data_IF_687496098917
#
_entry.id   IF_687496098917
#
_cell.length_a   1.000
_cell.length_b   1.000
_cell.length_c   1.000
_cell.angle_alpha   90.00
_cell.angle_beta   90.00
_cell.angle_gamma   90.00
#
_symmetry.space_group_name_H-M   'P 1'
#
loop_
_entity.id
_entity.type
_entity.pdbx_description
1 polymer ?
#
# COMPACT_ATOMS: atom_id res chain seq x y z
N UNK A 1 17.37 -31.42 -0.03
CA UNK A 1 16.12 -31.02 -1.15
C UNK A 1 15.05 -31.47 -1.07
N UNK A 2 14.91 -31.93 0.45
CA UNK A 2 13.11 -31.84 0.78
C UNK A 2 12.99 -30.47 0.70
N UNK A 3 13.41 -29.74 1.37
CA UNK A 3 13.07 -28.35 1.78
C UNK A 3 12.86 -26.85 0.60
N UNK A 4 13.82 -27.51 -0.35
CA UNK A 4 13.60 -26.52 -1.93
C UNK A 4 12.63 -27.40 -2.10
N UNK A 5 12.24 -28.53 -2.49
CA UNK A 5 10.95 -28.74 -3.08
C UNK A 5 9.49 -28.71 -2.18
N UNK A 6 9.57 -28.38 -0.54
CA UNK A 6 8.64 -27.83 -0.09
C UNK A 6 8.46 -26.43 -0.46
N UNK A 7 9.52 -25.82 -0.56
CA UNK A 7 9.58 -24.49 -1.00
C UNK A 7 8.87 -24.28 -2.30
N UNK A 8 9.11 -24.93 -3.80
CA UNK A 8 8.91 -24.80 -4.56
C UNK A 8 6.95 -25.21 -4.66
N UNK A 9 6.87 -26.37 -4.23
CA UNK A 9 5.47 -27.03 -3.95
C UNK A 9 4.82 -25.72 -3.39
N UNK A 10 5.12 -25.32 -2.23
CA UNK A 10 4.31 -24.14 -1.46
C UNK A 10 4.15 -22.64 -2.55
N UNK A 11 5.09 -22.23 -3.07
CA UNK A 11 5.26 -21.23 -4.02
C UNK A 11 4.26 -21.62 -4.88
N UNK A 12 4.39 -22.39 -5.72
CA UNK A 12 3.26 -22.80 -6.31
C UNK A 12 1.94 -22.84 -5.89
N UNK A 13 1.62 -23.25 -5.05
CA UNK A 13 0.48 -23.33 -4.76
C UNK A 13 0.05 -22.05 -4.00
N UNK A 14 0.40 -21.43 -3.42
CA UNK A 14 -0.08 -20.29 -3.68
C UNK A 14 -0.08 -19.64 -4.61
N UNK A 15 1.00 -19.56 -5.76
CA UNK A 15 0.49 -19.03 -6.84
C UNK A 15 -0.90 -19.37 -7.58
N UNK A 16 -0.90 -20.69 -7.62
CA UNK A 16 -2.39 -20.89 -8.16
C UNK A 16 -3.68 -20.77 -7.27
N UNK A 17 -3.48 -20.94 -6.02
CA UNK A 17 -4.74 -19.89 -5.55
C UNK A 17 -4.78 -18.02 -5.69
N UNK A 18 -3.83 -17.94 -5.66
CA UNK A 18 -3.84 -16.37 -6.12
C UNK A 18 -4.33 -16.07 -7.52
N UNK A 19 -4.13 -17.01 -8.49
CA UNK A 19 -4.70 -16.62 -10.28
C UNK A 19 -5.68 -17.68 -10.20
N UNK A 20 -6.26 -17.99 -9.43
CA UNK A 20 -7.87 -18.55 -9.18
C UNK A 20 -8.68 -17.77 -8.39
N UNK A 21 -8.03 -16.27 -7.86
CA UNK A 21 -8.53 -15.22 -7.52
C UNK A 21 -9.06 -15.96 -5.99
N UNK A 22 -8.49 -16.58 -5.61
CA UNK A 22 -8.24 -17.00 -3.84
C UNK A 22 -7.60 -15.74 -3.47
N UNK A 23 -8.05 -15.60 -1.91
CA UNK A 23 -8.04 -14.40 -1.09
C UNK A 23 -6.24 -15.15 -0.54
N UNK A 24 -5.09 -13.66 -0.48
CA UNK A 24 -4.16 -13.85 -0.40
C UNK A 24 -3.31 -15.12 0.96
N UNK A 25 -4.47 -14.24 2.16
CA UNK A 25 -4.68 -14.99 3.88
C UNK A 25 -4.41 -16.14 3.20
N UNK A 26 -5.74 -17.02 2.22
CA UNK A 26 -5.28 -18.36 2.51
C UNK A 26 -4.80 -19.01 1.35
N UNK A 27 -4.22 -18.38 0.33
CA UNK A 27 -3.28 -18.29 -0.18
C UNK A 27 -1.84 -19.49 0.40
N UNK A 28 -1.72 -18.14 1.53
CA UNK A 28 0.07 -18.23 2.68
C UNK A 28 -0.28 -19.19 3.59
N UNK A 29 -1.68 -19.58 3.64
CA UNK A 29 -1.95 -20.18 5.20
C UNK A 29 -1.89 -21.94 4.47
N UNK A 30 -2.18 -21.62 3.20
CA UNK A 30 -2.39 -23.37 2.05
C UNK A 30 -0.67 -23.36 1.79
N UNK A 31 -0.04 -22.64 1.63
CA UNK A 31 1.29 -22.49 1.12
C UNK A 31 2.17 -22.65 2.65
N UNK A 32 1.53 -22.45 3.40
CA UNK A 32 2.43 -22.34 4.87
C UNK A 32 2.05 -24.43 5.15
N UNK A 33 0.57 -24.78 5.10
CA UNK A 33 0.37 -26.08 5.60
C UNK A 33 1.87 -27.24 4.37
N UNK A 34 1.26 -26.77 3.36
CA UNK A 34 2.04 -27.28 2.56
C UNK A 34 4.10 -27.51 2.48
N UNK A 35 4.40 -26.31 2.92
CA UNK A 35 5.66 -26.42 3.10
C UNK A 35 6.10 -27.15 4.49
N UNK A 36 5.38 -26.86 5.39
CA UNK A 36 5.24 -27.47 6.81
C UNK A 36 5.51 -29.23 7.03
N UNK A 37 4.11 -29.57 6.15
CA UNK A 37 3.56 -30.86 5.98
C UNK A 37 5.14 -31.54 5.39
N UNK A 38 5.94 -31.30 4.45
CA UNK A 38 6.73 -31.72 3.95
C UNK A 38 8.27 -31.32 4.62
N UNK A 39 8.39 -30.19 4.92
CA UNK A 39 9.66 -30.47 5.76
C UNK A 39 10.04 -30.48 7.65
N UNK A 40 8.74 -30.55 8.26
CA UNK A 40 8.65 -30.93 9.59
C UNK A 40 7.36 -31.75 9.66
N UNK A 41 7.85 -32.12 10.92
CA UNK A 41 6.58 -33.42 11.76
C UNK A 41 5.62 -32.51 12.51
N UNK A 42 4.46 -32.83 12.13
CA UNK A 42 3.02 -32.86 12.50
C UNK A 42 3.25 -31.32 13.73
N UNK A 43 3.88 -32.60 15.00
CA UNK A 43 4.02 -31.79 16.15
C UNK A 43 4.84 -30.85 16.66
N UNK A 44 5.97 -30.50 15.38
CA UNK A 44 6.88 -29.39 15.38
C UNK A 44 5.95 -28.52 14.84
N UNK A 45 5.27 -28.79 13.01
CA UNK A 45 4.72 -27.77 12.43
C UNK A 45 3.76 -26.78 13.67
N UNK A 46 2.45 -27.96 14.36
CA UNK A 46 2.00 -26.74 14.77
C UNK A 46 2.41 -26.13 16.09
N UNK A 47 3.72 -26.51 16.64
CA UNK A 47 3.87 -25.65 17.56
C UNK A 47 4.71 -24.25 16.87
N UNK A 48 5.33 -24.65 15.86
CA UNK A 48 5.58 -23.49 14.84
C UNK A 48 4.22 -22.30 14.74
N UNK A 49 3.37 -22.86 14.05
CA UNK A 49 1.61 -22.29 13.72
C UNK A 49 1.38 -21.92 15.07
N UNK A 50 1.34 -21.69 16.38
CA UNK A 50 0.86 -21.99 17.75
C UNK A 50 1.92 -20.30 17.90
N UNK A 51 3.36 -20.99 17.47
CA UNK A 51 4.52 -19.47 18.67
C UNK A 51 4.05 -18.38 17.26
N UNK A 52 3.79 -18.80 15.93
CA UNK A 52 3.85 -18.03 15.35
C UNK A 52 2.84 -16.71 15.32
N UNK A 53 1.43 -17.39 15.38
CA UNK A 53 0.46 -16.83 15.68
C UNK A 53 0.44 -16.16 17.08
N UNK A 54 0.66 -16.51 17.60
CA UNK A 54 0.86 -15.36 19.46
C UNK A 54 2.22 -14.83 19.46
N UNK A 55 2.87 -14.76 18.53
CA UNK A 55 4.17 -13.72 18.44
C UNK A 55 3.55 -11.51 18.02
N UNK A 56 4.11 -11.40 19.16
CA UNK A 56 3.89 -10.06 19.12
C UNK A 56 3.79 -8.99 17.97
N UNK A 57 4.67 -9.79 16.87
CA UNK A 57 4.93 -9.19 15.35
C UNK A 57 3.75 -9.10 14.53
N UNK A 58 2.88 -10.59 14.96
CA UNK A 58 1.78 -10.72 14.38
C UNK A 58 0.84 -10.13 14.65
N UNK A 59 0.42 -10.07 15.85
CA UNK A 59 -0.56 -8.61 16.23
C UNK A 59 -0.32 -7.49 15.38
N UNK A 60 1.30 -7.13 15.28
CA UNK A 60 1.89 -5.72 14.97
C UNK A 60 1.15 -5.40 13.68
N UNK A 61 1.89 -6.84 12.81
CA UNK A 61 1.83 -6.45 11.55
C UNK A 61 -0.25 -6.92 10.61
N UNK A 62 -0.87 -7.48 11.37
CA UNK A 62 -2.08 -7.42 11.54
C UNK A 62 -2.95 -6.52 12.05
N UNK A 63 -2.89 -6.38 13.16
CA UNK A 63 -3.35 -4.65 13.57
C UNK A 63 -3.02 -3.87 12.05
N UNK A 64 -2.03 -2.95 12.05
CA UNK A 64 -1.44 -2.39 10.79
C UNK A 64 -2.26 -2.70 9.68
N UNK A 65 -2.00 -3.96 8.93
CA UNK A 65 -2.39 -4.29 7.42
C UNK A 65 -4.20 -3.82 7.76
N UNK A 66 -4.79 -4.31 8.96
CA UNK A 66 -6.33 -4.12 9.18
C UNK A 66 -6.77 -2.80 9.90
N UNK A 67 -6.25 -1.94 10.21
CA UNK A 67 -6.54 -0.30 10.41
C UNK A 67 -6.14 0.36 9.12
N UNK A 68 -5.15 -0.29 8.26
CA UNK A 68 -4.83 0.48 7.12
C UNK A 68 -5.99 0.91 5.95
N UNK A 69 -6.32 -0.44 6.42
CA UNK A 69 -7.55 -0.66 5.26
C UNK A 69 -8.91 -0.29 5.66
N UNK A 70 -9.14 0.03 6.75
CA UNK A 70 -9.94 0.64 7.23
C UNK A 70 -10.25 2.67 7.19
N UNK A 71 -8.57 2.73 7.10
CA UNK A 71 -8.07 4.16 6.71
C UNK A 71 -8.63 4.48 5.36
N UNK A 72 -8.10 3.42 4.72
CA UNK A 72 -8.55 3.07 2.92
C UNK A 72 -10.02 3.20 3.00
N UNK A 73 -10.33 2.79 3.55
CA UNK A 73 -12.48 2.54 3.30
C UNK A 73 -12.98 3.62 3.91
N UNK A 74 -12.63 4.32 4.71
CA UNK A 74 -12.46 5.77 5.27
C UNK A 74 -12.66 6.56 4.32
N UNK A 75 -11.44 6.95 3.46
CA UNK A 75 -11.26 8.01 2.71
C UNK A 75 -12.12 7.73 1.58
N UNK A 76 -12.65 6.42 0.91
CA UNK A 76 -13.75 6.30 0.12
C UNK A 76 -15.00 6.85 0.43
N UNK A 77 -15.40 5.99 1.59
CA UNK A 77 -17.04 6.47 2.05
C UNK A 77 -16.95 7.81 2.60
N UNK A 78 -16.08 9.06 2.59
CA UNK A 78 -15.96 10.06 3.27
C UNK A 78 -16.04 10.89 1.91
N UNK A 79 -15.84 10.51 0.95
CA UNK A 79 -15.50 11.42 -0.41
C UNK A 79 -14.03 12.31 0.01
N UNK A 80 -13.00 11.81 1.00
CA UNK A 80 -12.12 12.40 1.26
C UNK A 80 -10.81 12.27 -0.17
N UNK A 81 -11.26 11.06 -0.90
CA UNK A 81 -10.37 10.84 -2.04
C UNK A 81 -10.81 12.09 -3.41
N UNK A 82 -12.04 12.17 -3.30
CA UNK A 82 -11.96 13.15 -4.07
C UNK A 82 -12.28 14.83 -4.11
N UNK A 83 -12.24 14.75 -2.44
CA UNK A 83 -11.85 16.42 -2.20
C UNK A 83 -10.18 16.75 -2.32
N UNK A 84 -9.27 15.47 -2.22
CA UNK A 84 -7.98 15.14 -2.81
C UNK A 84 -7.22 15.32 -4.22
N UNK A 85 -8.26 15.19 -4.68
CA UNK A 85 -8.26 15.03 -6.56
C UNK A 85 -8.40 16.00 -6.64
N UNK A 86 -9.51 16.63 -6.05
CA UNK A 86 -10.29 18.16 -6.54
C UNK A 86 -8.78 19.46 -5.95
N UNK A 87 -8.65 19.16 -4.99
CA UNK A 87 -7.50 20.52 -4.12
C UNK A 87 -6.34 20.09 -4.66
N UNK A 88 -5.87 18.96 -4.75
CA UNK A 88 -4.34 19.17 -6.04
C UNK A 88 -4.66 19.48 -7.33
N UNK A 89 -5.51 18.91 -8.12
CA UNK A 89 -6.11 19.82 -9.32
C UNK A 89 -5.70 21.39 -9.36
N UNK A 90 -6.38 22.11 -8.24
CA UNK A 90 -6.54 23.56 -8.01
C UNK A 90 -5.30 24.21 -7.22
N UNK A 91 -4.73 23.09 -6.09
CA UNK A 91 -3.23 23.54 -5.93
C UNK A 91 -2.43 23.77 -6.45
N UNK A 92 -1.87 22.70 -7.03
CA UNK A 92 -1.12 22.55 -7.90
C UNK A 92 -0.66 23.72 -9.48
N UNK A 93 0.68 24.30 -9.49
CA UNK A 93 0.89 25.34 -10.53
C UNK A 93 0.95 24.96 -11.63
N UNK A 94 1.13 24.17 -12.15
CA UNK A 94 1.09 23.17 -13.49
C UNK A 94 0.45 22.14 -14.17
N UNK A 95 -0.20 21.46 -15.31
CA UNK A 95 -0.68 20.34 -15.88
C UNK A 95 0.41 19.25 -15.22
N UNK A 96 1.57 19.41 -15.77
CA UNK A 96 2.57 18.67 -15.33
C UNK A 96 2.34 18.26 -13.81
N UNK A 97 3.01 19.00 -13.25
CA UNK A 97 2.41 18.59 -11.49
C UNK A 97 1.32 17.75 -11.22
N UNK A 98 0.05 18.56 -11.78
CA UNK A 98 -1.23 17.91 -11.78
C UNK A 98 -1.04 16.17 -11.97
N UNK A 99 -0.32 16.02 -13.35
CA UNK A 99 -0.34 14.88 -13.92
C UNK A 99 0.72 13.59 -13.27
N UNK A 100 1.36 14.61 -12.32
CA UNK A 100 2.33 13.30 -11.92
C UNK A 100 2.11 13.32 -9.98
N UNK A 101 1.30 14.38 -9.67
CA UNK A 101 1.47 14.41 -7.85
C UNK A 101 -0.11 13.84 -7.64
N UNK A 102 -0.94 13.82 -8.36
CA UNK A 102 -2.29 13.12 -8.48
C UNK A 102 -2.04 11.29 -8.44
N UNK A 103 -1.86 11.05 -9.47
CA UNK A 103 -0.53 10.04 -9.49
C UNK A 103 -0.44 9.48 -8.11
N UNK A 104 0.96 10.15 -7.72
CA UNK A 104 1.64 9.65 -6.59
C UNK A 104 0.26 9.44 -5.03
N UNK A 105 -0.31 10.53 -5.33
CA UNK A 105 -0.72 10.50 -3.70
C UNK A 105 -1.82 9.78 -3.48
N UNK A 106 -2.48 9.11 -4.86
CA UNK A 106 -3.57 7.89 -4.77
C UNK A 106 -2.65 6.61 -4.71
N UNK A 107 -1.51 6.98 -5.54
CA UNK A 107 -0.44 5.47 -4.98
C UNK A 107 0.17 5.32 -3.58
N UNK A 108 0.08 6.60 -2.75
CA UNK A 108 0.28 6.40 -1.02
C UNK A 108 -1.04 6.16 -0.31
N UNK A 109 -1.80 5.74 -1.13
CA UNK A 109 -3.46 5.62 -0.56
C UNK A 109 -3.41 4.22 -0.57
N UNK A 110 -3.72 3.18 0.61
CA UNK A 110 -4.09 2.06 0.60
C UNK A 110 -5.82 1.73 -0.02
N UNK A 111 -6.44 2.08 -1.41
CA UNK A 111 -7.36 1.52 -1.39
C UNK A 111 -7.48 1.06 -3.04
N UNK A 112 -8.00 0.20 -2.77
CA UNK A 112 -8.43 -0.77 -4.14
C UNK A 112 -8.83 0.21 -5.07
N UNK A 113 -8.39 0.55 -6.33
CA UNK A 113 -9.01 1.67 -6.72
C UNK A 113 -8.54 2.84 -6.93
N UNK A 114 -7.20 2.84 -6.54
CA UNK A 114 -6.30 4.37 -6.73
C UNK A 114 -6.43 4.56 -8.40
N UNK A 115 -5.96 3.71 -9.15
CA UNK A 115 -5.84 3.70 -10.55
C UNK A 115 -7.46 4.50 -11.59
N UNK A 116 -8.90 4.16 -10.87
CA UNK A 116 -9.99 4.23 -10.70
C UNK A 116 -10.20 6.11 -10.90
N UNK A 117 -9.58 6.40 -9.62
CA UNK A 117 -9.98 7.96 -9.11
C UNK A 117 -8.77 8.47 -9.75
N UNK A 118 -7.76 8.50 -9.89
CA UNK A 118 -6.23 9.21 -10.56
C UNK A 118 -6.93 9.23 -12.03
N UNK A 119 -7.44 8.17 -12.55
CA UNK A 119 -7.70 8.32 -14.09
C UNK A 119 -8.76 9.38 -14.52
N UNK A 120 -9.75 9.98 -14.15
CA UNK A 120 -10.51 10.83 -14.34
C UNK A 120 -10.02 12.01 -14.45
N UNK A 121 -9.08 12.25 -13.50
CA UNK A 121 -8.21 13.37 -12.89
C UNK A 121 -7.27 14.23 -14.51
N UNK A 122 -6.30 12.96 -14.78
CA UNK A 122 -5.35 12.26 -15.76
C UNK A 122 -5.95 12.61 -16.77
N UNK A 123 -7.29 11.97 -17.16
CA UNK A 123 -7.89 12.39 -18.32
C UNK A 123 -8.33 13.75 -18.68
N UNK A 124 -8.76 14.29 -18.17
CA UNK A 124 -9.13 15.60 -18.01
C UNK A 124 -7.82 16.80 -18.29
N UNK A 125 -7.16 16.58 -17.56
CA UNK A 125 -6.10 17.31 -17.40
C UNK A 125 -5.11 16.91 -19.18
N UNK A 126 -4.99 15.80 -19.08
CA UNK A 126 -4.10 15.33 -19.99
C UNK A 126 -4.80 15.25 -21.62
N UNK A 127 -6.28 15.77 -21.78
CA UNK A 127 -7.00 16.30 -22.68
C UNK A 127 -6.82 17.75 -23.11
N UNK A 128 -7.47 18.32 -22.29
CA UNK A 128 -6.15 19.61 -21.64
C UNK A 128 -4.85 19.94 -22.68
N UNK A 129 -3.96 19.43 -22.13
CA UNK A 129 -2.38 19.25 -22.75
C UNK A 129 -2.68 18.85 -24.21
N UNK A 130 -3.04 17.93 -24.29
CA UNK A 130 -3.44 17.72 -25.78
C UNK A 130 -2.36 16.23 -25.75
N UNK A 131 -2.69 15.38 -25.19
CA UNK A 131 -1.80 14.08 -25.02
C UNK A 131 -2.75 12.79 -25.23
N UNK A 132 -1.81 12.19 -25.90
CA UNK A 132 -2.68 10.88 -26.40
C UNK A 132 -2.88 9.79 -25.18
N UNK A 133 -3.85 8.75 -25.80
CA UNK A 133 -4.19 7.72 -24.50
C UNK A 133 -3.41 6.63 -23.85
N UNK A 134 -2.29 6.60 -24.48
CA UNK A 134 -0.83 6.00 -24.10
C UNK A 134 -0.42 6.71 -23.27
N UNK A 135 -0.23 7.90 -23.60
CA UNK A 135 0.65 8.96 -22.69
C UNK A 135 -0.02 9.07 -21.15
N UNK A 136 -1.29 9.74 -21.17
CA UNK A 136 -2.29 9.50 -19.98
C UNK A 136 -1.77 8.62 -19.38
N UNK A 137 -1.99 7.08 -20.07
CA UNK A 137 -2.18 5.64 -19.02
C UNK A 137 -0.53 5.44 -18.43
N UNK A 138 0.74 5.71 -19.19
CA UNK A 138 1.70 5.67 -18.39
C UNK A 138 2.13 6.59 -17.72
N UNK A 139 1.40 8.05 -17.64
CA UNK A 139 1.81 8.83 -16.32
C UNK A 139 0.77 8.44 -15.28
N UNK A 140 -0.32 7.65 -15.73
CA UNK A 140 -1.16 7.31 -14.21
C UNK A 140 -0.63 6.39 -13.61
N UNK A 141 0.27 5.35 -14.33
CA UNK A 141 0.18 3.82 -13.75
C UNK A 141 1.73 4.60 -13.39
N UNK A 142 2.93 5.20 -14.00
CA UNK A 142 4.48 4.60 -13.73
C UNK A 142 4.27 5.92 -12.06
N UNK A 143 3.42 7.14 -12.14
CA UNK A 143 4.10 7.74 -10.92
C UNK A 143 3.04 7.57 -9.80
N UNK A 144 1.73 6.81 -10.33
CA UNK A 144 1.36 6.20 -8.78
C UNK A 144 2.14 4.51 -8.49
N UNK A 145 2.97 4.13 -8.85
CA UNK A 145 3.99 2.73 -8.15
C UNK A 145 5.36 3.66 -7.98
N UNK A 146 5.69 4.96 -8.41
CA UNK A 146 7.31 5.34 -7.94
C UNK A 146 7.03 5.62 -6.47
N UNK A 147 6.01 5.96 -5.82
CA UNK A 147 5.90 6.30 -4.40
C UNK A 147 6.29 4.98 -3.61
N UNK A 148 5.91 4.04 -4.24
CA UNK A 148 5.98 2.33 -3.71
C UNK A 148 7.32 2.46 -2.38
N UNK A 149 7.93 2.64 -2.97
CA UNK A 149 9.87 2.56 -3.14
C UNK A 149 10.05 2.95 -1.55
N UNK A 150 9.12 4.59 -1.43
CA UNK A 150 9.51 5.44 -0.15
C UNK A 150 8.43 5.42 0.76
N UNK A 151 7.01 4.77 0.37
CA UNK A 151 6.13 4.67 1.41
C UNK A 151 5.92 3.20 2.54
N UNK A 152 6.48 3.46 3.91
CA UNK A 152 6.39 3.41 4.95
C UNK A 152 5.35 2.12 5.33
N UNK A 153 3.72 2.61 4.69
CA UNK A 153 2.71 2.09 4.64
C UNK A 153 2.10 1.20 3.98
N UNK A 154 3.29 1.00 2.52
CA UNK A 154 2.72 -0.02 1.41
C UNK A 154 3.22 -1.26 1.82
N UNK A 155 1.75 -2.05 1.54
CA UNK A 155 2.25 -3.34 2.29
C UNK A 155 3.32 -4.01 1.95
N UNK A 156 3.60 -3.49 0.39
CA UNK A 156 5.37 -4.28 0.16
C UNK A 156 6.30 -4.41 1.10
N UNK A 157 6.27 -2.68 1.33
CA UNK A 157 7.47 -2.55 2.12
C UNK A 157 6.90 -3.08 3.72
N UNK A 158 6.48 -2.81 4.28
CA UNK A 158 5.69 -3.76 5.29
C UNK A 158 5.95 -4.84 5.87
N UNK A 159 5.70 -5.92 4.49
CA UNK A 159 6.40 -7.10 4.34
C UNK A 159 7.55 -7.16 4.31
N UNK A 160 8.23 -6.69 3.38
CA UNK A 160 9.57 -6.49 3.72
C UNK A 160 10.41 -6.39 4.57
N UNK A 161 9.93 -5.54 5.41
CA UNK A 161 10.50 -5.27 6.89
C UNK A 161 10.37 -6.19 7.73
N UNK A 162 8.73 -7.30 7.76
CA UNK A 162 8.75 -8.34 9.00
C UNK A 162 9.73 -9.33 8.62
N UNK A 163 9.68 -9.48 7.09
CA UNK A 163 10.18 -10.89 6.56
C UNK A 163 11.69 -10.75 6.76
N UNK A 164 12.50 -10.06 6.71
CA UNK A 164 13.41 -9.65 6.74
C UNK A 164 14.00 -9.46 8.31
N UNK A 165 13.28 -9.16 9.03
CA UNK A 165 13.50 -8.24 10.23
C UNK A 165 14.17 -7.03 10.05
N UNK A 166 14.66 -6.89 9.01
CA UNK A 166 14.81 -5.44 9.07
C UNK A 166 13.61 -3.88 9.23
N UNK A 167 14.05 -2.65 10.07
CA UNK A 167 13.31 -2.09 10.12
C UNK A 167 12.97 -1.23 8.03
N UNK A 168 11.70 -0.46 8.96
CA UNK A 168 11.02 0.29 7.31
C UNK A 168 12.34 1.43 6.93
N UNK A 169 12.95 2.28 8.04
CA UNK A 169 13.80 2.83 7.42
C UNK A 169 15.08 2.98 6.64
N UNK A 170 15.70 2.04 7.13
CA UNK A 170 16.94 1.19 6.26
C UNK A 170 16.46 0.87 5.11
N UNK A 171 14.86 0.17 4.63
CA UNK A 171 14.74 -0.24 3.30
C UNK A 171 13.88 0.80 2.66
N UNK A 172 13.84 2.13 2.94
CA UNK A 172 13.62 3.11 2.66
C UNK A 172 14.72 3.69 1.62
N UNK A 173 16.16 3.97 2.74
CA UNK A 173 17.30 4.08 2.30
C UNK A 173 18.02 3.80 1.27
N UNK A 174 18.13 2.38 0.97
CA UNK A 174 18.18 1.65 -0.35
C UNK A 174 17.61 1.41 -1.13
N UNK A 175 15.97 1.95 -1.13
CA UNK A 175 15.25 2.12 -2.22
C UNK A 175 15.80 3.78 -2.74
N UNK A 176 16.05 4.77 -1.94
CA UNK A 176 15.84 5.97 -2.51
C UNK A 176 16.79 6.43 -3.97
N UNK A 177 18.38 5.65 -4.24
CA UNK A 177 18.36 5.48 -5.73
C UNK A 177 17.06 4.93 -6.51
N UNK A 178 16.57 4.23 -6.59
CA UNK A 178 15.60 3.48 -7.65
C UNK A 178 14.53 4.28 -7.18
N UNK A 179 14.23 5.32 -6.34
CA UNK A 179 13.21 6.21 -6.12
C UNK A 179 13.41 6.98 -7.43
N UNK A 180 14.95 8.25 -6.71
CA UNK A 180 15.02 8.96 -8.08
C UNK A 180 15.29 8.71 -9.51
N UNK A 181 15.90 7.61 -9.51
CA UNK A 181 15.91 7.16 -10.93
C UNK A 181 14.35 6.69 -11.45
N UNK A 182 13.30 6.49 -11.24
CA UNK A 182 12.39 5.93 -11.35
C UNK A 182 11.58 7.30 -11.67
N UNK A 183 11.49 7.95 -11.11
CA UNK A 183 10.95 9.84 -10.64
C UNK A 183 11.78 10.24 -12.05
N UNK A 184 12.97 10.50 -12.26
CA UNK A 184 13.95 10.75 -13.49
C UNK A 184 13.42 10.11 -14.88
N UNK A 185 13.45 9.08 -14.86
CA UNK A 185 12.57 8.05 -15.81
C UNK A 185 11.20 8.55 -16.16
N UNK A 186 10.61 8.33 -15.32
CA UNK A 186 9.02 9.04 -15.69
C UNK A 186 8.93 10.43 -16.21
N UNK A 187 9.55 11.36 -15.46
CA UNK A 187 10.33 12.66 -16.04
C UNK A 187 10.44 12.72 -17.70
N UNK A 188 11.14 11.66 -18.18
CA UNK A 188 11.64 11.39 -19.29
C UNK A 188 10.31 11.84 -20.28
N UNK A 189 8.99 11.39 -19.96
CA UNK A 189 8.17 11.19 -20.76
C UNK A 189 8.11 13.26 -21.45
N UNK A 190 8.23 13.64 -20.39
CA UNK A 190 7.92 15.44 -21.12
C UNK A 190 9.11 15.50 -21.95
N UNK A 191 10.23 14.98 -22.46
CA UNK A 191 10.60 15.23 -23.82
C UNK A 191 10.21 14.98 -24.77
N UNK A 192 9.66 13.49 -25.05
CA UNK A 192 9.38 13.37 -26.09
C UNK A 192 7.61 13.28 -26.57
N UNK A 193 6.92 13.69 -25.57
CA UNK A 193 5.65 14.24 -25.21
C UNK A 193 5.17 15.26 -25.88
N UNK A 194 4.39 15.90 -26.80
CA UNK A 194 4.02 17.58 -27.35
C UNK A 194 3.09 18.23 -26.34
N UNK A 195 3.23 18.46 -25.13
CA UNK A 195 2.19 19.14 -24.85
C UNK A 195 2.25 20.60 -24.69
N UNK A 196 0.79 21.22 -24.69
CA UNK A 196 0.54 22.37 -24.43
C UNK A 196 0.66 23.04 -23.08
N UNK A 197 1.56 23.90 -22.58
CA UNK A 197 1.39 24.95 -21.55
C UNK A 197 -0.17 25.39 -21.81
N UNK A 198 -0.92 25.11 -21.17
CA UNK A 198 -2.25 26.18 -20.62
C UNK A 198 -2.14 26.82 -19.55
N UNK A 199 -1.92 28.08 -19.73
CA UNK A 199 -1.37 29.00 -18.40
C UNK A 199 -2.52 29.09 -17.80
N UNK A 200 -2.18 28.19 -16.26
CA UNK A 200 -4.17 28.35 -15.54
C UNK A 200 -4.08 29.55 -14.87
N UNK A 201 -4.96 30.45 -14.44
CA UNK A 201 -5.67 31.11 -13.41
C UNK A 201 -5.76 30.64 -12.51
N UNK A 202 -5.11 29.94 -11.60
CA UNK A 202 -4.71 29.54 -10.41
C UNK A 202 -5.98 30.21 -9.67
N UNK A 203 -7.71 29.38 -9.86
CA UNK A 203 -8.91 29.74 -8.92
C UNK A 203 -8.78 29.75 -7.50
N UNK A 204 -8.16 30.84 -6.74
CA UNK A 204 -8.45 31.07 -5.88
C UNK A 204 -9.14 30.82 -4.53
N UNK A 205 -10.24 30.47 -5.14
CA UNK A 205 -11.70 29.66 -4.20
C UNK A 205 -11.38 28.83 -3.58
N UNK A 206 -10.00 27.90 -3.68
CA UNK A 206 -9.79 26.13 -3.47
C UNK A 206 -9.48 26.91 -2.31
N UNK A 207 -10.43 25.94 -0.89
CA UNK A 207 -9.98 26.01 0.49
C UNK A 207 -8.72 25.12 0.68
N UNK A 208 -7.44 25.82 0.90
CA UNK A 208 -6.02 25.60 1.33
C UNK A 208 -6.64 24.19 2.77
N UNK A 209 -7.94 24.73 3.34
CA UNK A 209 -7.63 24.35 4.69
C UNK A 209 -8.14 22.93 4.35
N UNK A 210 -8.89 22.77 3.82
CA UNK A 210 -9.63 21.20 3.03
C UNK A 210 -8.48 20.29 2.79
N UNK A 211 -7.97 20.46 1.75
CA UNK A 211 -7.07 19.56 0.89
C UNK A 211 -5.87 19.80 2.68
N UNK A 212 -5.45 20.83 3.42
CA UNK A 212 -4.35 19.94 3.92
C UNK A 212 -4.90 19.21 4.86
N UNK A 213 -6.35 19.03 5.27
CA UNK A 213 -7.28 18.09 6.32
C UNK A 213 -7.00 16.80 5.73
N UNK A 214 -7.15 16.82 4.58
CA UNK A 214 -7.33 15.64 3.36
C UNK A 214 -5.98 14.75 3.60
N UNK A 215 -4.29 15.48 3.19
CA UNK A 215 -3.71 15.15 3.38
C UNK A 215 -2.63 14.30 4.68
N UNK A 216 -2.96 15.53 5.58
CA UNK A 216 -2.56 15.31 6.92
C UNK A 216 -2.60 13.71 7.52
N UNK A 217 -3.61 13.39 7.53
CA UNK A 217 -3.41 11.62 8.14
C UNK A 217 -2.42 11.30 7.57
N UNK A 218 -2.54 11.03 5.82
CA UNK A 218 -1.61 10.39 4.97
C UNK A 218 0.27 10.78 5.53
N UNK A 219 0.28 11.95 5.62
CA UNK A 219 1.28 12.56 6.15
C UNK A 219 1.56 11.73 7.64
N UNK A 220 0.90 12.31 8.27
CA UNK A 220 0.83 11.04 9.95
C UNK A 220 1.39 9.66 10.01
N UNK A 221 0.26 9.47 9.29
CA UNK A 221 0.94 7.72 9.10
C UNK A 221 2.34 7.58 8.75
N UNK A 222 2.56 8.18 7.24
CA UNK A 222 4.06 8.17 7.32
C UNK A 222 5.23 8.48 8.00
N UNK A 223 4.86 9.69 8.79
CA UNK A 223 5.69 10.28 10.11
C UNK A 223 6.04 8.97 10.84
N UNK A 224 5.06 8.07 11.25
CA UNK A 224 4.97 7.47 12.55
C UNK A 224 5.93 5.84 11.62
N UNK A 225 5.33 5.79 10.46
CA UNK A 225 5.65 4.25 9.76
C UNK A 225 7.21 4.77 9.64
N UNK A 226 7.88 5.54 9.01
CA UNK A 226 9.24 5.82 9.00
C UNK A 226 10.25 5.52 10.34
N UNK A 227 9.41 6.41 11.77
CA UNK A 227 10.28 6.08 12.80
C UNK A 227 10.34 4.71 13.48
N UNK A 228 9.41 3.76 13.45
CA UNK A 228 9.21 2.08 14.01
C UNK A 228 8.04 1.58 13.28
N UNK A 229 8.22 0.51 13.33
CA UNK A 229 7.11 -0.40 12.29
C UNK A 229 6.05 -0.93 13.05
N UNK A 230 5.49 -0.64 14.48
CA UNK A 230 5.05 -0.63 15.60
C UNK A 230 3.95 0.20 15.87
N UNK A 231 4.89 1.68 15.23
CA UNK A 231 3.96 3.13 15.24
C UNK A 231 2.91 3.22 14.20
N UNK A 232 3.36 2.20 13.33
CA UNK A 232 2.15 2.38 12.29
C UNK A 232 0.86 2.73 12.82
N UNK A 233 0.48 1.40 13.68
CA UNK A 233 -0.74 1.01 14.19
C UNK A 233 -1.30 2.17 14.68
N UNK A 234 -0.48 3.23 15.73
CA UNK A 234 -0.77 4.74 16.56
C UNK A 234 -0.91 5.71 15.56
N UNK A 235 -0.19 5.95 14.31
CA UNK A 235 -0.07 6.91 13.41
C UNK A 235 -1.65 6.92 13.55
N UNK A 236 -2.21 5.40 12.44
CA UNK A 236 -3.30 5.71 11.60
C UNK A 236 -4.55 5.48 12.44
N UNK A 237 -4.55 4.87 13.64
CA UNK A 237 -5.36 5.05 14.93
C UNK A 237 -5.41 6.80 14.93
N UNK A 238 -4.49 7.78 14.98
CA UNK A 238 -4.68 9.27 15.31
C UNK A 238 -5.19 9.74 14.13
N UNK A 239 -4.64 9.04 13.37
CA UNK A 239 -5.26 9.55 11.37
C UNK A 239 -6.58 9.82 11.63
N UNK A 240 -7.25 8.19 12.21
CA UNK A 240 -9.07 8.00 12.27
C UNK A 240 -9.24 8.94 13.28
N UNK A 241 -8.77 9.79 14.62
CA UNK A 241 -9.38 10.37 15.49
C UNK A 241 -9.10 11.75 15.20
N UNK A 242 -7.83 12.23 14.45
CA UNK A 242 -8.33 13.49 13.71
C UNK A 242 -9.41 13.68 12.78
N UNK A 243 -9.92 12.38 11.85
CA UNK A 243 -10.71 12.52 10.90
C UNK A 243 -11.87 12.55 11.41
N UNK A 244 -12.26 11.83 12.60
CA UNK A 244 -13.20 12.56 13.91
C UNK A 244 -13.30 14.15 14.60
N UNK A 245 -12.10 14.28 14.83
CA UNK A 245 -12.48 15.35 15.51
C UNK A 245 -12.91 16.76 14.38
N UNK A 246 -11.93 16.61 13.21
CA UNK A 246 -12.25 17.54 12.64
C UNK A 246 -14.02 17.15 11.51
N UNK A 247 -14.88 16.36 12.06
CA UNK A 247 -16.07 16.17 11.37
C UNK A 247 -16.62 15.28 10.55
N UNK A 248 -15.32 15.51 9.61
CA UNK A 248 -15.17 14.37 8.44
C UNK A 248 -15.60 12.96 9.10
N UNK A 249 -15.49 12.11 9.89
CA UNK A 249 -15.84 10.91 10.31
C UNK A 249 -17.12 10.78 11.27
N UNK A 250 -18.10 10.71 10.76
CA UNK A 250 -19.83 10.33 10.86
C UNK A 250 -19.54 8.86 11.99
N UNK A 251 -20.39 8.36 12.62
CA UNK A 251 -20.66 6.74 13.51
C UNK A 251 -21.08 6.08 12.22
N UNK A 252 -21.92 6.52 11.36
CA UNK A 252 -22.33 5.75 9.85
C UNK A 252 -21.78 5.66 8.96
N UNK A 253 -20.61 6.80 8.84
CA UNK A 253 -19.61 6.29 7.38
C UNK A 253 -18.37 5.23 7.98
N UNK A 254 -17.94 5.54 9.39
CA UNK A 254 -17.52 4.37 10.17
C UNK A 254 -17.93 3.10 9.86
N UNK A 255 -19.49 2.96 10.57
CA UNK A 255 -20.16 1.39 9.95
C UNK A 255 -19.82 1.30 8.94
N UNK A 256 -20.12 1.79 7.72
CA UNK A 256 -19.87 1.52 6.33
C UNK A 256 -18.39 1.06 6.12
N UNK A 257 -17.58 1.95 6.80
CA UNK A 257 -15.88 1.79 6.42
C UNK A 257 -15.31 0.27 6.92
N UNK A 258 -16.19 0.29 8.09
CA UNK A 258 -15.79 -1.21 8.96
C UNK A 258 -15.90 -2.39 7.90
N UNK A 259 -17.31 -2.38 7.16
CA UNK A 259 -17.87 -3.76 6.11
C UNK A 259 -17.14 -3.21 4.99
N UNK A 260 -17.06 -1.92 4.79
CA UNK A 260 -16.35 -1.92 2.85
C UNK A 260 -14.64 -2.81 3.41
N UNK A 261 -13.78 -2.39 4.54
CA UNK A 261 -12.70 -2.85 4.94
C UNK A 261 -12.05 -3.97 5.00
N UNK A 262 -13.27 -5.20 4.58
CA UNK A 262 -12.97 -6.52 4.64
C UNK A 262 -12.03 -6.85 5.84
N UNK A 263 -11.82 -7.06 7.04
CA UNK A 263 -11.12 -6.40 8.22
C UNK A 263 -10.49 -8.42 8.48
N UNK A 264 -11.76 -9.10 8.40
CA UNK A 264 -11.53 -10.44 8.22
C UNK A 264 -10.30 -10.95 7.46
N UNK A 265 -10.59 -10.86 5.66
CA UNK A 265 -9.38 -10.89 4.90
C UNK A 265 -8.40 -10.19 5.16
N UNK A 266 -8.36 -8.86 5.36
CA UNK A 266 -6.61 -8.17 6.21
C UNK A 266 -5.78 -9.04 7.17
N UNK A 267 -7.25 -9.51 8.68
CA UNK A 267 -6.40 -10.46 9.29
C UNK A 267 -5.76 -11.52 8.44
N UNK A 268 -6.40 -12.01 8.09
CA UNK A 268 -6.20 -13.62 7.04
C UNK A 268 -4.50 -13.35 6.31
N UNK A 269 -4.58 -11.79 5.57
CA UNK A 269 -3.45 -12.08 5.25
C UNK A 269 -2.16 -11.48 6.03
N UNK A 270 -2.34 -10.83 7.64
CA UNK A 270 -1.20 -10.36 8.56
C UNK A 270 -1.08 -11.81 8.80
N UNK A 271 -1.85 -12.70 9.80
CA UNK A 271 -1.98 -13.90 10.13
C UNK A 271 -1.19 -14.85 9.19
N UNK A 272 -1.47 -15.22 7.82
CA UNK A 272 -0.80 -15.60 6.78
C UNK A 272 0.35 -15.59 6.36
N UNK A 273 0.92 -14.36 6.44
CA UNK A 273 2.32 -13.76 6.32
C UNK A 273 2.94 -14.34 7.20
N UNK A 274 2.85 -14.11 8.67
CA UNK A 274 3.76 -14.49 9.83
C UNK A 274 4.05 -16.01 9.90
N UNK A 275 3.56 -16.95 9.96
CA UNK A 275 2.92 -18.50 10.11
C UNK A 275 3.62 -18.80 8.40
N UNK A 276 3.48 -18.17 7.62
CA UNK A 276 4.15 -18.47 6.20
C UNK A 276 5.36 -18.58 6.46
N UNK A 277 5.72 -16.82 6.91
CA UNK A 277 7.56 -17.09 7.30
C UNK A 277 8.10 -17.27 8.05
N UNK A 278 7.28 -18.06 9.54
CA UNK A 278 7.62 -19.12 10.62
C UNK A 278 8.10 -20.48 10.41
N UNK A 279 6.93 -20.98 9.10
CA UNK A 279 7.76 -21.89 8.50
C UNK A 279 8.79 -22.27 7.93
N UNK A 280 9.05 -21.13 6.83
CA UNK A 280 9.85 -20.83 6.16
C UNK A 280 11.67 -21.39 6.84
N UNK A 281 11.09 -20.45 8.41
CA UNK A 281 12.48 -20.03 9.25
C UNK A 281 12.73 -21.70 9.55
N UNK A 282 11.48 -22.37 10.56
CA UNK A 282 11.60 -23.51 10.79
C UNK A 282 12.09 -24.39 10.01
N UNK A 283 11.54 -24.36 8.67
CA UNK A 283 11.79 -25.95 7.85
C UNK A 283 13.62 -26.05 7.63
N UNK A 284 14.76 -24.70 7.98
CA UNK A 284 15.73 -25.04 7.41
C UNK A 284 16.08 -24.42 6.10
N UNK A 285 15.15 -23.86 5.03
CA UNK A 285 15.35 -23.53 3.72
C UNK A 285 16.29 -22.33 4.22
N UNK A 286 16.48 -21.43 5.12
CA UNK A 286 16.98 -20.16 5.27
C UNK A 286 18.78 -19.99 5.00
N UNK A 287 18.89 -21.62 6.04
CA UNK A 287 20.02 -21.96 5.99
C UNK A 287 20.75 -22.95 4.41
N UNK A 288 19.97 -23.03 3.80
CA UNK A 288 19.63 -23.87 2.62
C UNK A 288 20.24 -23.31 1.21
N UNK A 289 19.91 -21.65 1.63
CA UNK A 289 20.00 -20.91 0.17
C UNK A 289 21.28 -19.41 0.58
N UNK A 290 21.52 -19.83 1.47
CA UNK A 290 22.56 -18.67 2.30
C UNK A 290 23.55 -19.30 2.23
#
# INVERSE_FOLDING_TARGET
>A
MLEIIGLLVSLTLIFAIVMKKGGIGVALLAGSVALGLITLSPSDFSRVVIKALLDIKTFELTSAVAIIALLGAIYKITGLLDELSNGLRKALPSDKLVMELVPAIFGLLPVLGGALMSAPVVDAVGNDMGLEPDEKTFINLWFRHVVFFLYPVGTTLLLASYLSGVEVKPLIIAQLPVFFTSVAAGQSIWFVTKSKEIEREIERLFSKKELTKAIFPIFLVSIFGITKKWLITVGVLFAILFLWFIGKLQLDSFKKALKEARLSEMILVGAGVMVYRATVEASGITTTIG
#
